data_IF_496698321479
#
_entry.id   IF_496698321479
#
_cell.length_a   1.000
_cell.length_b   1.000
_cell.length_c   1.000
_cell.angle_alpha   90.00
_cell.angle_beta   90.00
_cell.angle_gamma   90.00
#
_symmetry.space_group_name_H-M   'P 1'
#
loop_
_entity.id
_entity.type
_entity.pdbx_description
1 polymer ?
#
# COMPACT_ATOMS: atom_id res chain seq x y z
N UNK A 1 8.90 0.19 -8.40
CA UNK A 1 7.77 -0.35 -8.18
C UNK A 1 7.80 1.51 -7.41
N UNK A 2 6.80 2.22 -7.44
CA UNK A 2 6.57 3.52 -6.65
C UNK A 2 6.54 3.25 -5.23
N UNK A 3 6.29 4.21 -4.32
CA UNK A 3 5.81 4.05 -2.79
C UNK A 3 5.41 5.58 -3.04
N UNK A 4 4.07 5.39 -2.97
CA UNK A 4 3.79 6.82 -2.62
C UNK A 4 2.99 7.03 -1.26
N UNK A 5 3.41 7.58 -0.15
CA UNK A 5 2.84 8.24 1.38
C UNK A 5 2.30 9.71 1.22
N UNK A 6 1.43 9.35 1.87
CA UNK A 6 0.70 10.35 2.12
C UNK A 6 0.97 10.68 3.61
N UNK A 7 0.79 9.36 4.16
CA UNK A 7 0.86 9.55 5.63
C UNK A 7 2.34 8.89 6.12
N UNK A 8 3.16 9.02 6.97
CA UNK A 8 3.95 8.41 7.19
C UNK A 8 4.12 7.24 8.25
N UNK A 9 5.17 6.46 7.97
CA UNK A 9 5.30 5.06 8.65
C UNK A 9 6.06 4.29 8.29
N UNK A 10 7.23 4.03 9.33
CA UNK A 10 8.64 3.08 9.04
C UNK A 10 8.50 1.81 9.16
N UNK A 11 7.58 1.15 9.54
CA UNK A 11 7.44 -0.22 9.35
C UNK A 11 6.74 -0.71 8.01
N UNK A 12 5.66 -0.04 7.40
CA UNK A 12 5.64 0.16 6.13
C UNK A 12 6.28 0.21 4.83
N UNK A 13 7.40 1.69 5.02
CA UNK A 13 8.27 1.74 4.14
C UNK A 13 9.27 0.93 4.24
N UNK A 14 9.57 0.08 5.26
CA UNK A 14 10.90 -0.54 5.64
C UNK A 14 10.88 -1.70 4.87
N UNK A 15 9.55 -2.59 5.09
CA UNK A 15 9.15 -3.79 4.94
C UNK A 15 8.55 -4.05 3.35
N UNK A 16 8.12 -2.62 2.73
CA UNK A 16 8.14 -2.69 1.12
C UNK A 16 9.55 -2.51 0.44
N UNK A 17 10.09 -1.75 1.51
CA UNK A 17 11.21 -1.35 0.23
C UNK A 17 12.45 -2.00 0.74
N UNK A 18 12.33 -2.91 1.59
CA UNK A 18 13.27 -4.07 1.53
C UNK A 18 13.03 -5.05 0.57
N UNK A 19 11.26 -6.00 1.18
CA UNK A 19 11.23 -6.96 0.03
C UNK A 19 11.11 -6.60 -1.32
N UNK A 20 10.85 -5.67 -1.76
CA UNK A 20 10.73 -5.19 -3.67
C UNK A 20 12.75 -5.28 -3.51
N UNK A 21 13.26 -4.52 -2.99
CA UNK A 21 14.76 -4.84 -3.45
C UNK A 21 15.48 -6.23 -3.25
N UNK A 22 14.43 -7.20 -2.50
CA UNK A 22 15.86 -8.61 -2.12
C UNK A 22 14.80 -9.40 -3.48
N UNK A 23 13.54 -9.01 -3.98
CA UNK A 23 13.21 -9.14 -5.26
C UNK A 23 13.73 -8.93 -6.62
N UNK A 24 15.03 -8.24 -6.24
CA UNK A 24 15.59 -7.05 -7.59
C UNK A 24 15.16 -5.86 -8.30
N UNK A 25 13.90 -5.67 -7.83
CA UNK A 25 13.37 -4.56 -7.88
C UNK A 25 14.58 -3.30 -7.57
N UNK A 26 13.80 -1.93 -8.00
CA UNK A 26 14.12 -0.72 -7.80
C UNK A 26 12.84 -0.42 -7.02
N UNK A 27 13.09 0.78 -6.20
CA UNK A 27 12.25 1.33 -5.39
C UNK A 27 12.35 2.90 -5.70
N UNK A 28 11.09 3.57 -5.98
CA UNK A 28 11.14 5.10 -5.52
C UNK A 28 9.95 5.65 -4.70
N UNK A 29 10.70 6.05 -3.47
CA UNK A 29 9.81 6.96 -2.65
C UNK A 29 9.53 8.07 -3.29
N UNK A 30 8.34 8.37 -2.74
CA UNK A 30 7.69 9.61 -3.17
C UNK A 30 6.40 9.63 -1.78
N UNK A 31 6.97 10.43 -1.24
CA UNK A 31 6.52 11.83 -0.04
C UNK A 31 5.15 12.49 -0.47
N UNK A 32 4.26 12.94 0.18
CA UNK A 32 3.05 14.01 -0.10
C UNK A 32 4.08 15.35 0.13
N UNK A 33 5.25 15.63 0.38
CA UNK A 33 6.18 17.04 -0.20
C UNK A 33 6.73 16.91 -1.63
N UNK A 34 7.29 15.55 -2.03
CA UNK A 34 7.68 15.28 -3.14
C UNK A 34 6.06 15.09 -4.28
N UNK A 35 5.30 14.73 -3.99
CA UNK A 35 4.18 14.70 -4.96
C UNK A 35 3.64 15.58 -5.44
N UNK A 36 3.69 16.37 -6.22
CA UNK A 36 2.69 17.64 -6.94
C UNK A 36 1.19 17.38 -6.70
N UNK A 37 0.91 16.59 -5.95
CA UNK A 37 -0.52 16.49 -5.76
C UNK A 37 -1.22 17.59 -4.71
N UNK A 38 0.14 17.98 -3.82
CA UNK A 38 -0.31 19.28 -3.26
C UNK A 38 0.06 20.81 -4.11
N UNK A 39 -0.12 21.09 -5.05
CA UNK A 39 0.27 21.71 -5.97
C UNK A 39 -0.83 22.02 -7.38
N UNK A 40 -1.86 20.84 -7.32
CA UNK A 40 -2.62 21.04 -8.33
C UNK A 40 -3.14 19.87 -9.12
N UNK A 41 -1.96 18.80 -9.02
CA UNK A 41 -2.14 17.51 -10.07
C UNK A 41 -2.80 16.60 -10.42
N UNK A 42 -4.19 16.53 -10.93
CA UNK A 42 -4.68 15.59 -10.38
C UNK A 42 -4.27 14.17 -10.58
N UNK A 43 -4.99 13.09 -9.12
CA UNK A 43 -4.18 11.75 -9.25
C UNK A 43 -4.05 11.16 -10.55
N UNK A 44 -5.16 10.91 -11.04
CA UNK A 44 -5.47 10.51 -12.60
C UNK A 44 -4.08 10.83 -13.66
N UNK A 45 -3.80 12.38 -13.19
CA UNK A 45 -2.45 12.44 -14.42
C UNK A 45 -1.36 12.05 -14.15
N UNK A 46 -1.15 11.92 -12.65
CA UNK A 46 0.11 11.60 -11.93
C UNK A 46 0.07 9.61 -12.10
N UNK A 47 -1.35 9.35 -12.23
CA UNK A 47 -1.23 7.76 -12.45
C UNK A 47 -0.83 7.15 -13.83
N UNK A 48 -1.57 8.23 -14.71
CA UNK A 48 -1.00 7.47 -16.45
C UNK A 48 0.70 7.60 -16.65
N UNK A 49 1.07 8.83 -15.94
CA UNK A 49 2.51 9.03 -16.50
C UNK A 49 2.93 8.00 -15.37
N UNK A 50 3.07 7.58 -14.20
CA UNK A 50 3.37 6.56 -13.45
C UNK A 50 3.43 5.42 -13.79
N UNK A 51 2.05 4.98 -14.25
CA UNK A 51 1.81 3.58 -14.84
C UNK A 51 2.44 3.05 -16.63
N UNK A 52 3.14 4.25 -17.04
CA UNK A 52 4.12 4.28 -18.31
C UNK A 52 5.56 3.91 -17.48
N UNK A 53 6.23 4.31 -16.81
CA UNK A 53 7.29 4.74 -15.82
C UNK A 53 7.60 3.88 -15.02
N UNK A 54 6.70 2.88 -14.22
CA UNK A 54 6.78 1.90 -13.29
C UNK A 54 5.95 0.74 -12.90
N UNK A 55 6.34 -0.25 -12.61
CA UNK A 55 5.76 -2.38 -12.57
C UNK A 55 4.80 -2.14 -12.01
N UNK A 56 4.58 -1.41 -10.85
CA UNK A 56 3.86 -1.38 -9.69
C UNK A 56 3.99 -0.38 -8.41
N UNK A 57 2.75 0.11 -7.96
CA UNK A 57 2.77 0.92 -6.99
C UNK A 57 2.30 0.47 -5.46
N UNK A 58 2.88 1.10 -4.73
CA UNK A 58 2.22 1.05 -2.71
C UNK A 58 2.02 1.78 -2.63
N UNK A 59 0.90 2.26 -2.24
CA UNK A 59 -0.08 3.48 -1.73
C UNK A 59 -0.44 3.15 -0.14
N UNK A 60 -0.05 4.40 0.04
CA UNK A 60 -0.62 4.74 1.11
C UNK A 60 -0.95 6.05 1.80
N UNK A 61 -2.45 6.13 1.45
CA UNK A 61 -3.22 7.56 1.78
C UNK A 61 -4.46 7.38 2.92
N UNK A 62 -5.17 8.59 2.57
CA UNK A 62 -6.42 8.83 3.43
C UNK A 62 -8.02 7.81 2.72
N UNK A 63 -7.79 8.57 1.68
CA UNK A 63 -9.62 7.85 0.93
C UNK A 63 -9.13 6.87 -0.01
N UNK A 64 -9.63 5.64 0.51
CA UNK A 64 -10.06 4.19 -0.25
C UNK A 64 -9.70 4.76 -1.83
N UNK A 65 -11.01 5.57 -2.61
CA UNK A 65 -11.06 6.29 -3.79
C UNK A 65 -9.58 6.71 -4.42
N UNK A 66 -8.82 6.66 -3.38
CA UNK A 66 -7.56 7.14 -4.25
C UNK A 66 -6.54 6.33 -4.98
N UNK A 67 -6.60 5.16 -3.82
CA UNK A 67 -5.96 3.99 -4.10
C UNK A 67 -6.81 3.14 -5.38
N UNK A 68 -7.95 3.25 -5.59
CA UNK A 68 -8.91 2.42 -6.42
C UNK A 68 -8.78 3.59 -8.12
N UNK A 69 -8.58 5.15 -7.85
CA UNK A 69 -8.44 5.74 -9.03
C UNK A 69 -7.45 5.91 -9.30
N UNK A 70 -5.94 5.76 -8.70
CA UNK A 70 -4.78 5.41 -8.88
C UNK A 70 -4.91 4.04 -9.91
N UNK A 71 -5.44 2.87 -9.57
CA UNK A 71 -5.10 1.67 -10.06
C UNK A 71 -5.98 1.56 -11.35
N UNK A 72 -7.10 2.26 -11.17
CA UNK A 72 -7.75 2.85 -12.86
C UNK A 72 -7.30 3.07 -13.85
N UNK A 73 -6.55 4.44 -13.31
CA UNK A 73 -5.90 5.22 -14.28
C UNK A 73 -4.15 4.99 -14.49
N UNK A 74 -3.60 4.16 -13.68
CA UNK A 74 -2.41 3.55 -14.72
C UNK A 74 -2.39 2.24 -14.42
N UNK A 75 -3.52 1.45 -14.43
CA UNK A 75 -3.18 0.27 -14.89
C UNK A 75 -2.08 -0.66 -14.53
N UNK A 76 -1.67 -0.14 -13.85
CA UNK A 76 -0.22 -0.74 -13.08
C UNK A 76 -0.94 -1.98 -11.70
N UNK A 77 -0.22 -2.68 -11.17
CA UNK A 77 -0.30 -3.34 -9.88
C UNK A 77 -0.38 -2.54 -8.78
N UNK A 78 -1.21 -2.20 -8.26
CA UNK A 78 -1.27 -1.07 -6.96
C UNK A 78 -1.71 -1.54 -5.64
N UNK A 79 -0.86 -1.56 -4.73
CA UNK A 79 -0.95 -2.09 -3.38
C UNK A 79 -0.84 -0.94 -2.14
N UNK A 80 -2.81 -1.15 -2.09
CA UNK A 80 -3.27 -0.83 -0.62
C UNK A 80 -2.22 -1.05 0.76
N UNK A 81 -1.23 -0.01 1.13
CA UNK A 81 -0.44 -0.24 1.93
C UNK A 81 -0.84 0.30 3.53
N UNK A 82 -1.86 0.82 3.24
CA UNK A 82 -2.91 1.85 4.78
C UNK A 82 -3.81 3.15 3.89
N UNK A 83 -4.78 2.73 4.03
CA UNK A 83 -6.26 3.95 3.73
C UNK A 83 -6.88 3.89 5.17
N UNK A 84 -7.73 4.57 5.14
CA UNK A 84 -8.50 5.24 6.56
C UNK A 84 -9.62 4.15 6.67
N UNK A 85 -9.98 3.48 5.43
CA UNK A 85 -11.00 2.05 5.59
C UNK A 85 -9.98 0.56 5.65
N UNK A 86 -8.96 0.56 5.24
CA UNK A 86 -8.50 -0.97 5.24
C UNK A 86 -7.03 -0.94 5.09
N UNK A 87 -6.65 -1.64 5.37
CA UNK A 87 -5.40 -2.29 5.99
C UNK A 87 -5.09 -3.66 5.73
N UNK A 88 -5.35 -3.83 4.35
CA UNK A 88 -4.80 -5.76 4.06
C UNK A 88 -3.88 -6.42 4.36
N UNK A 89 -3.01 -5.22 3.95
CA UNK A 89 -1.23 -5.99 3.96
C UNK A 89 -1.16 -6.91 5.75
N UNK A 90 -1.72 -5.88 6.40
CA UNK A 90 -1.46 -6.03 8.13
C UNK A 90 -1.86 -7.63 8.16
N UNK A 91 -3.61 -7.32 8.01
CA UNK A 91 -4.21 -8.69 8.16
C UNK A 91 -3.86 -9.83 7.63
N UNK A 92 -2.98 -9.65 6.55
CA UNK A 92 -2.01 -11.25 5.16
C UNK A 92 -1.61 -11.49 6.59
N UNK A 93 -0.84 -10.19 6.97
CA UNK A 93 0.71 -10.80 7.76
C UNK A 93 0.23 -11.60 9.37
N UNK A 94 -0.97 -10.74 10.01
CA UNK A 94 -1.29 -11.41 11.03
C UNK A 94 -1.86 -12.97 11.02
N UNK A 95 -2.61 -13.13 9.34
CA UNK A 95 -3.41 -14.45 9.24
C UNK A 95 -1.68 -15.40 9.04
N UNK A 96 -1.00 -14.76 8.03
CA UNK A 96 0.41 -15.86 8.15
C UNK A 96 1.23 -16.16 9.16
N UNK A 97 0.99 -15.35 9.94
CA UNK A 97 1.77 -15.42 11.80
C UNK A 97 1.02 -16.55 12.72
N UNK A 98 -0.59 -16.17 12.50
CA UNK A 98 -0.93 -17.01 13.37
C UNK A 98 -0.84 -18.72 12.47
N UNK A 99 -0.91 -18.89 11.08
CA UNK A 99 -0.85 -20.16 10.44
C UNK A 99 0.68 -20.71 10.98
N UNK A 100 1.55 -19.40 10.83
CA UNK A 100 2.64 -20.48 11.74
C UNK A 100 2.75 -20.92 12.31
N UNK A 101 2.36 -20.43 13.61
CA UNK A 101 2.48 -20.92 14.38
C UNK A 101 1.17 -21.89 15.59
N UNK A 102 -0.03 -22.08 15.04
CA UNK A 102 -0.65 -22.44 14.76
C UNK A 102 -1.48 -23.41 13.72
N UNK A 103 -1.23 -23.49 13.17
CA UNK A 103 -1.76 -24.48 11.82
C UNK A 103 -2.80 -23.79 11.16
N UNK A 104 -3.74 -24.05 10.33
CA UNK A 104 -4.91 -23.28 9.42
C UNK A 104 -5.71 -22.75 10.07
N UNK A 105 -5.99 -21.35 9.75
CA UNK A 105 -7.24 -20.39 10.56
C UNK A 105 -8.52 -20.80 10.21
N UNK A 106 -8.51 -21.79 9.46
CA UNK A 106 -10.27 -21.87 8.81
C UNK A 106 -10.48 -22.46 10.11
N UNK A 107 -11.80 -22.28 10.40
CA UNK A 107 -12.80 -22.82 11.81
C UNK A 107 -12.65 -21.87 12.68
N UNK A 108 -11.45 -21.08 12.34
CA UNK A 108 -10.91 -20.28 13.64
C UNK A 108 -11.68 -19.00 14.60
N UNK A 109 -11.63 -18.80 15.52
CA UNK A 109 -12.61 -17.48 16.03
C UNK A 109 -11.20 -16.33 16.47
N UNK A 110 -11.22 -15.56 15.86
CA UNK A 110 -10.32 -14.32 15.96
C UNK A 110 -11.50 -13.42 16.88
N UNK A 111 -11.06 -12.43 17.90
CA UNK A 111 -11.41 -11.41 18.53
C UNK A 111 -10.70 -10.01 18.63
N UNK A 112 -11.28 -9.29 17.58
CA UNK A 112 -10.68 -7.72 17.65
C UNK A 112 -11.22 -7.12 19.18
N UNK A 113 -10.40 -6.49 19.83
CA UNK A 113 -10.99 -5.67 21.06
C UNK A 113 -10.14 -4.44 21.05
N UNK A 114 -11.18 -3.34 20.75
CA UNK A 114 -10.31 -1.83 21.02
C UNK A 114 -11.44 -1.54 20.14
N UNK A 115 -10.55 0.09 19.19
CA UNK A 115 -11.19 0.46 18.42
C UNK A 115 -11.31 0.10 17.14
N UNK A 116 -12.78 0.24 16.23
CA UNK A 116 -13.13 -0.82 15.14
C UNK A 116 -13.65 0.41 14.33
N UNK A 117 -14.17 1.93 15.05
CA UNK A 117 -13.89 3.07 13.63
C UNK A 117 -12.83 3.39 12.40
#
# INVERSE_FOLDING_TARGET
>A
WAMIFAKSSTRTRVSFEVGIRELGGSVMFLSANDLQLGRGEPLKDTARVLGRMVHGAVIRTFAQSDVEDFAEWSGIPTINALTDAEHPCQIITDIFTYQELRGPIAGKVVTYIGDGA
#
